data_IF_435971948881
#
_entry.id   IF_435971948881
#
_cell.length_a   1.000
_cell.length_b   1.000
_cell.length_c   1.000
_cell.angle_alpha   90.00
_cell.angle_beta   90.00
_cell.angle_gamma   90.00
#
_symmetry.space_group_name_H-M   'P 1'
#
loop_
_entity.id
_entity.type
_entity.pdbx_description
1 polymer ?
#
# COMPACT_ATOMS: atom_id res chain seq x y z
N UNK A 1 56.47 -7.94 92.00
CA UNK A 1 57.57 -8.05 92.48
C UNK A 1 57.99 -8.72 91.12
N UNK A 2 58.88 -8.03 90.20
CA UNK A 2 59.76 -7.62 90.03
C UNK A 2 59.63 -8.23 88.51
N UNK A 3 61.27 -7.72 87.30
CA UNK A 3 62.09 -6.36 87.26
C UNK A 3 62.33 -6.10 85.80
N UNK A 4 61.86 -4.91 85.43
CA UNK A 4 62.74 -3.99 84.68
C UNK A 4 64.02 -5.08 83.67
N UNK A 5 64.47 -5.19 82.45
CA UNK A 5 64.99 -4.39 81.87
C UNK A 5 65.29 -4.51 80.36
N UNK A 6 65.99 -3.69 79.50
CA UNK A 6 65.68 -2.44 78.73
C UNK A 6 66.80 -2.80 77.78
N UNK A 7 66.59 -3.12 76.35
CA UNK A 7 67.66 -2.57 75.71
C UNK A 7 66.79 -2.74 73.78
N UNK A 8 66.82 -1.86 72.93
CA UNK A 8 67.44 -0.99 71.80
C UNK A 8 68.04 -1.78 70.65
N UNK A 9 67.00 -1.64 69.46
CA UNK A 9 67.96 -1.16 68.19
C UNK A 9 68.22 -2.59 67.86
N UNK A 10 67.73 -2.76 66.30
CA UNK A 10 68.05 -2.34 64.98
C UNK A 10 67.30 -2.29 63.87
N UNK A 11 67.04 -1.87 62.82
CA UNK A 11 66.17 -1.50 61.91
C UNK A 11 66.75 -2.37 60.61
N UNK A 12 65.95 -3.54 59.98
CA UNK A 12 66.54 -4.28 59.16
C UNK A 12 65.23 -3.68 58.24
N UNK A 13 64.96 -2.94 57.20
CA UNK A 13 64.27 -2.89 56.12
C UNK A 13 64.08 -4.63 54.97
N UNK A 14 63.23 -4.87 54.96
CA UNK A 14 62.91 -5.97 54.01
C UNK A 14 61.98 -5.77 53.18
N UNK A 15 62.89 -5.03 51.87
CA UNK A 15 61.83 -5.12 50.58
C UNK A 15 61.01 -6.16 50.41
N UNK A 16 59.91 -5.97 50.16
CA UNK A 16 58.82 -6.50 49.67
C UNK A 16 59.07 -6.17 47.81
N UNK A 17 59.73 -7.29 47.34
CA UNK A 17 60.15 -7.21 45.57
C UNK A 17 58.71 -7.48 44.93
N UNK A 18 57.49 -7.10 44.96
CA UNK A 18 56.59 -7.03 44.23
C UNK A 18 56.98 -7.60 42.74
N UNK A 19 56.84 -9.08 42.64
CA UNK A 19 56.42 -9.48 41.20
C UNK A 19 55.80 -8.87 40.05
N UNK A 20 55.82 -8.03 39.62
CA UNK A 20 54.40 -7.14 38.31
C UNK A 20 54.53 -8.66 37.44
N UNK A 21 53.55 -9.12 37.40
CA UNK A 21 53.21 -9.78 36.32
C UNK A 21 52.77 -9.16 35.24
N UNK A 22 53.55 -8.57 34.20
CA UNK A 22 53.39 -8.54 32.64
C UNK A 22 52.46 -8.62 32.22
N UNK A 23 51.13 -8.75 32.11
CA UNK A 23 50.47 -8.85 31.37
C UNK A 23 50.42 -8.59 29.90
N UNK A 24 51.15 -9.44 28.84
CA UNK A 24 50.94 -8.56 27.54
C UNK A 24 50.03 -9.13 26.95
N UNK A 25 49.66 -7.48 26.68
CA UNK A 25 48.34 -7.99 25.59
C UNK A 25 48.41 -8.74 24.41
N UNK A 26 47.42 -9.90 24.01
CA UNK A 26 47.69 -10.54 23.06
C UNK A 26 46.79 -9.50 21.32
N UNK A 27 47.51 -9.63 20.70
CA UNK A 27 47.06 -8.71 19.63
C UNK A 27 45.28 -9.00 19.14
N UNK A 28 44.36 -8.23 20.13
CA UNK A 28 43.36 -8.51 19.67
C UNK A 28 43.28 -8.20 18.15
N UNK A 29 42.66 -9.09 17.22
CA UNK A 29 42.46 -8.68 15.61
C UNK A 29 41.26 -7.61 15.93
N UNK A 30 41.64 -5.94 15.62
CA UNK A 30 40.42 -5.36 15.86
C UNK A 30 39.79 -5.89 14.79
N UNK A 31 38.46 -5.86 15.24
CA UNK A 31 37.19 -5.98 14.28
C UNK A 31 37.61 -4.69 13.82
N UNK A 32 36.90 -4.55 11.95
CA UNK A 32 36.70 -3.46 11.38
C UNK A 32 35.55 -2.16 12.57
N UNK A 33 36.27 -1.36 12.27
CA UNK A 33 35.39 -0.57 13.18
C UNK A 33 33.99 -0.06 12.45
N UNK A 34 32.91 -0.15 13.04
CA UNK A 34 31.41 0.12 13.07
C UNK A 34 31.17 1.11 12.80
N UNK A 35 32.10 2.09 11.78
CA UNK A 35 31.53 3.55 11.12
C UNK A 35 33.15 3.54 10.42
N UNK A 36 32.52 4.64 9.12
CA UNK A 36 33.62 5.42 8.29
C UNK A 36 33.64 6.47 8.17
N UNK A 37 34.39 7.00 8.11
CA UNK A 37 35.06 8.40 8.44
C UNK A 37 34.88 9.35 7.22
N UNK A 38 34.12 10.06 7.18
CA UNK A 38 33.32 10.85 5.99
C UNK A 38 34.64 12.54 5.31
N UNK A 39 35.05 12.86 6.79
CA UNK A 39 35.83 13.72 6.67
C UNK A 39 35.70 14.63 7.36
N UNK A 40 36.04 16.07 7.69
CA UNK A 40 36.10 17.45 8.37
C UNK A 40 35.44 18.31 7.87
N UNK A 41 34.20 18.68 8.16
CA UNK A 41 33.01 19.82 7.49
C UNK A 41 32.78 20.76 8.63
N UNK A 42 32.25 21.79 7.71
CA UNK A 42 32.37 22.89 8.63
C UNK A 42 30.91 22.98 9.27
N UNK A 43 30.65 23.19 10.66
CA UNK A 43 29.64 23.35 11.45
C UNK A 43 29.06 24.63 11.77
N UNK A 44 28.15 24.87 12.62
CA UNK A 44 27.29 25.78 12.76
C UNK A 44 27.20 26.64 11.70
N UNK A 45 26.69 26.84 10.59
CA UNK A 45 27.02 27.34 9.08
C UNK A 45 25.43 28.59 9.05
N UNK A 46 25.62 29.49 9.76
CA UNK A 46 24.71 30.52 10.17
C UNK A 46 24.09 30.29 11.19
N UNK A 47 24.47 29.73 12.38
CA UNK A 47 23.93 29.49 13.64
C UNK A 47 22.95 28.48 13.58
N UNK A 48 22.64 27.20 12.48
CA UNK A 48 22.55 26.25 12.22
C UNK A 48 23.58 25.07 12.42
N UNK A 49 23.62 24.10 13.41
CA UNK A 49 24.82 22.95 13.53
C UNK A 49 23.90 21.92 12.65
N UNK A 50 25.43 21.69 12.32
CA UNK A 50 25.18 20.48 11.02
C UNK A 50 24.47 18.80 10.86
N UNK A 51 24.78 18.27 12.65
CA UNK A 51 24.09 17.19 13.20
C UNK A 51 23.58 17.68 14.30
N UNK A 52 22.28 17.61 13.95
CA UNK A 52 21.09 18.84 14.62
C UNK A 52 20.25 17.84 15.97
N UNK A 53 19.79 16.34 15.36
CA UNK A 53 19.41 15.34 15.99
C UNK A 53 19.32 15.23 17.79
N UNK A 54 20.86 14.48 17.69
CA UNK A 54 21.18 14.58 19.42
C UNK A 54 22.38 14.87 19.78
N UNK A 55 22.69 14.82 20.87
CA UNK A 55 24.25 15.31 20.98
C UNK A 55 24.65 15.01 22.88
N UNK A 56 25.89 15.18 23.25
CA UNK A 56 26.22 15.20 24.42
C UNK A 56 27.73 15.69 24.24
N UNK A 57 27.87 16.01 25.40
CA UNK A 57 29.76 16.34 25.72
C UNK A 57 30.00 15.56 27.16
N UNK A 58 31.43 15.22 26.48
CA UNK A 58 32.26 14.07 27.99
C UNK A 58 33.95 14.82 28.09
N UNK A 59 34.22 15.05 29.12
CA UNK A 59 35.85 14.94 29.09
C UNK A 59 36.53 14.01 28.73
N UNK A 60 35.86 12.63 28.16
CA UNK A 60 36.59 11.49 28.19
C UNK A 60 36.12 11.35 26.90
N UNK A 61 35.49 12.03 26.24
CA UNK A 61 35.19 11.93 24.81
C UNK A 61 35.86 10.79 23.54
N UNK A 62 35.77 9.43 23.27
CA UNK A 62 36.44 8.73 21.77
C UNK A 62 35.66 8.71 20.64
N UNK A 63 36.06 8.82 19.25
CA UNK A 63 35.39 7.79 18.40
C UNK A 63 34.10 7.00 18.42
N UNK A 64 34.51 6.41 19.31
CA UNK A 64 34.04 4.75 19.60
C UNK A 64 32.70 5.00 20.94
N UNK A 65 33.11 5.58 21.87
CA UNK A 65 32.18 6.45 22.72
C UNK A 65 30.70 7.26 21.97
N UNK A 66 30.89 7.98 21.14
CA UNK A 66 30.36 8.71 20.55
C UNK A 66 29.38 7.90 19.62
N UNK A 67 30.55 7.05 18.37
CA UNK A 67 29.43 6.13 17.51
C UNK A 67 28.68 4.85 18.09
N UNK A 68 29.15 4.69 19.33
CA UNK A 68 28.12 4.04 20.20
C UNK A 68 26.47 4.68 20.86
N UNK A 69 27.14 5.64 21.19
CA UNK A 69 25.92 7.01 21.70
C UNK A 69 24.68 7.01 20.41
N UNK A 70 25.61 7.18 18.98
CA UNK A 70 24.78 7.64 17.78
C UNK A 70 24.37 6.30 16.83
N UNK A 71 24.37 5.39 17.63
CA UNK A 71 24.17 3.92 16.90
C UNK A 71 22.78 3.48 16.49
N UNK A 72 21.80 4.93 16.56
CA UNK A 72 20.65 4.54 16.07
C UNK A 72 20.56 5.77 14.89
N UNK A 73 20.97 6.48 14.68
CA UNK A 73 21.67 7.91 13.44
C UNK A 73 22.41 7.12 12.56
N UNK A 74 22.20 7.50 11.05
CA UNK A 74 22.96 7.49 10.17
C UNK A 74 24.71 7.91 10.27
N UNK A 75 24.66 9.48 10.70
CA UNK A 75 25.66 10.04 10.86
C UNK A 75 26.23 10.78 12.36
N UNK A 76 27.41 10.81 12.91
CA UNK A 76 27.57 11.23 14.01
C UNK A 76 28.68 12.24 13.13
N UNK A 77 29.46 12.99 14.48
CA UNK A 77 30.51 13.96 14.50
C UNK A 77 30.67 14.17 15.64
N UNK A 78 32.15 14.52 15.64
CA UNK A 78 32.89 14.88 16.97
C UNK A 78 33.35 16.52 16.89
N UNK A 79 32.71 17.40 17.63
CA UNK A 79 33.32 18.69 17.87
C UNK A 79 33.98 19.16 19.20
N UNK A 80 35.05 20.26 18.81
CA UNK A 80 35.73 20.38 20.22
C UNK A 80 36.73 19.72 21.31
N UNK A 81 37.02 18.32 20.54
CA UNK A 81 37.40 17.60 21.43
C UNK A 81 36.60 16.49 22.36
N UNK A 82 35.58 17.04 22.32
CA UNK A 82 34.42 16.96 24.02
C UNK A 82 33.25 16.59 23.61
N UNK A 83 32.90 16.89 22.36
CA UNK A 83 31.17 17.14 22.21
C UNK A 83 31.37 16.24 20.58
N UNK A 84 29.81 15.40 21.08
CA UNK A 84 29.24 14.12 20.31
C UNK A 84 27.97 14.73 19.71
N UNK A 85 27.36 14.99 18.43
CA UNK A 85 26.05 14.58 17.95
C UNK A 85 25.85 14.09 17.30
N UNK A 86 24.78 13.58 16.54
CA UNK A 86 24.64 12.78 15.35
C UNK A 86 23.08 13.71 14.58
N UNK A 87 22.93 12.84 13.64
CA UNK A 87 21.78 12.91 13.18
C UNK A 87 21.58 11.72 11.25
N UNK A 88 20.47 11.66 11.07
CA UNK A 88 19.91 10.79 9.91
C UNK A 88 19.88 11.49 8.50
N UNK A 89 20.63 12.72 8.49
CA UNK A 89 21.56 13.24 7.00
C UNK A 89 22.05 14.71 7.53
N UNK A 90 22.64 14.98 6.25
CA UNK A 90 23.66 16.17 6.24
C UNK A 90 23.99 16.71 5.37
N UNK A 91 24.19 17.94 5.25
CA UNK A 91 24.25 18.79 3.72
C UNK A 91 25.17 19.29 3.42
N UNK A 92 26.28 19.18 4.50
CA UNK A 92 27.44 20.19 5.28
C UNK A 92 28.78 20.10 4.02
N UNK A 93 29.54 21.38 3.62
CA UNK A 93 30.60 21.11 2.74
C UNK A 93 31.98 21.10 3.48
N UNK A 94 32.44 19.64 3.18
CA UNK A 94 34.09 18.84 3.64
C UNK A 94 35.29 20.35 3.31
N UNK A 95 35.64 20.34 3.87
CA UNK A 95 37.16 21.05 4.36
C UNK A 95 38.06 20.39 4.11
N UNK A 96 39.39 20.91 4.37
CA UNK A 96 40.55 20.16 4.51
C UNK A 96 40.63 19.50 6.06
N UNK A 97 41.02 18.35 5.98
CA UNK A 97 40.83 17.55 7.25
C UNK A 97 41.95 18.04 8.22
N UNK A 98 43.10 19.13 7.78
CA UNK A 98 43.86 19.50 8.78
C UNK A 98 43.17 20.64 9.66
N UNK A 99 41.83 21.35 9.20
CA UNK A 99 40.95 22.02 9.55
C UNK A 99 40.39 21.39 11.24
N UNK A 100 40.06 20.22 11.11
CA UNK A 100 39.83 19.32 12.09
C UNK A 100 40.75 19.01 12.86
N UNK A 101 41.24 19.83 13.72
CA UNK A 101 42.82 19.71 14.25
C UNK A 101 42.77 18.95 15.98
N UNK A 102 41.22 19.24 16.30
CA UNK A 102 41.41 18.88 17.92
C UNK A 102 41.43 17.63 18.03
N UNK A 103 42.79 16.95 19.32
CA UNK A 103 42.85 15.48 19.47
C UNK A 103 41.53 15.69 20.53
N UNK A 104 40.85 14.19 20.49
CA UNK A 104 39.67 13.74 21.33
C UNK A 104 39.98 13.47 22.92
N UNK A 105 39.36 14.38 23.26
CA UNK A 105 39.72 14.11 25.21
C UNK A 105 39.84 13.04 26.12
N UNK A 106 39.23 11.72 25.72
CA UNK A 106 39.45 10.54 25.57
C UNK A 106 40.28 9.69 25.03
N UNK A 107 40.71 10.17 23.58
CA UNK A 107 41.78 9.24 23.02
C UNK A 107 42.87 10.36 21.93
N UNK A 108 43.60 10.79 22.41
CA UNK A 108 44.60 11.59 22.10
C UNK A 108 45.26 11.38 20.55
N UNK A 109 45.36 9.99 20.10
CA UNK A 109 45.41 9.29 18.56
C UNK A 109 44.27 9.92 17.76
N UNK A 110 43.10 10.28 18.02
CA UNK A 110 41.77 10.61 17.04
C UNK A 110 41.59 11.94 17.01
N UNK A 111 41.28 12.39 15.81
CA UNK A 111 40.76 13.60 15.63
C UNK A 111 38.87 14.21 16.34
N UNK A 112 38.57 14.90 16.47
CA UNK A 112 37.52 15.14 17.03
C UNK A 112 37.39 16.86 16.81
N UNK A 113 37.26 16.86 15.82
CA UNK A 113 36.94 18.28 15.40
C UNK A 113 37.92 19.49 15.75
N UNK A 114 37.29 20.67 15.63
CA UNK A 114 37.59 21.85 16.06
C UNK A 114 36.91 22.95 16.21
N UNK A 115 36.95 24.35 16.33
CA UNK A 115 35.77 25.93 16.64
C UNK A 115 35.05 25.49 15.20
N UNK A 116 33.86 25.22 15.01
CA UNK A 116 33.12 25.00 13.47
C UNK A 116 33.58 24.09 12.81
N UNK A 117 33.66 22.87 13.57
CA UNK A 117 34.45 21.81 12.56
C UNK A 117 34.16 20.68 13.10
N UNK A 118 33.16 19.85 12.21
CA UNK A 118 32.70 18.59 12.71
C UNK A 118 33.79 17.77 11.55
N UNK A 119 34.25 16.67 12.66
CA UNK A 119 35.15 15.50 12.15
C UNK A 119 33.13 14.07 11.72
N UNK A 120 33.11 14.04 11.04
CA UNK A 120 32.01 13.49 10.60
C UNK A 120 32.34 11.58 9.65
N UNK A 121 31.50 10.97 10.58
CA UNK A 121 31.12 9.19 10.27
C UNK A 121 29.89 9.15 9.82
N UNK A 122 30.02 7.95 8.90
CA UNK A 122 28.87 7.31 8.82
C UNK A 122 28.98 6.40 9.31
N UNK A 123 27.80 5.87 9.97
CA UNK A 123 27.58 4.79 11.38
C UNK A 123 27.02 3.22 10.23
N UNK A 124 28.35 2.57 10.09
CA UNK A 124 27.75 1.14 9.16
C UNK A 124 26.65 0.31 9.63
N UNK A 125 26.40 0.30 10.90
CA UNK A 125 25.21 -0.04 11.70
C UNK A 125 23.96 0.03 11.46
N UNK A 126 24.05 1.42 10.83
CA UNK A 126 22.53 2.13 10.85
C UNK A 126 21.61 1.53 9.64
N UNK A 127 20.49 0.90 10.30
CA UNK A 127 20.00 0.73 9.98
C UNK A 127 18.43 1.80 9.43
N UNK A 128 17.99 2.20 8.52
CA UNK A 128 16.79 2.64 8.05
C UNK A 128 15.97 2.28 8.97
N UNK A 129 15.23 3.67 9.69
CA UNK A 129 13.82 2.99 10.21
C UNK A 129 12.66 2.92 9.00
N UNK A 130 11.68 1.79 9.15
CA UNK A 130 10.56 1.64 8.31
C UNK A 130 9.32 1.90 8.73
N UNK A 131 8.08 1.71 8.11
CA UNK A 131 7.02 1.42 8.44
C UNK A 131 6.96 0.26 8.82
N UNK A 132 5.82 0.04 10.27
CA UNK A 132 6.10 -1.28 10.66
C UNK A 132 5.37 -2.43 9.80
N UNK A 133 5.96 -3.25 9.93
CA UNK A 133 5.17 -4.84 9.01
C UNK A 133 4.32 -5.25 9.86
N UNK A 134 2.86 -4.89 9.40
CA UNK A 134 1.63 -5.66 10.06
C UNK A 134 0.54 -6.71 9.48
N UNK A 135 -0.16 -7.24 9.57
CA UNK A 135 -1.15 -7.81 9.57
C UNK A 135 -2.79 -7.11 9.17
N UNK A 136 -1.76 -5.44 7.92
CA UNK A 136 -2.44 -5.02 7.83
C UNK A 136 -1.70 -4.00 6.48
N UNK A 137 -1.89 -3.90 5.05
CA UNK A 137 -1.63 -3.11 4.33
C UNK A 137 -1.31 -1.82 4.37
N UNK A 138 0.37 -1.08 4.65
CA UNK A 138 0.72 0.04 4.42
C UNK A 138 0.53 1.12 3.28
N UNK A 139 -0.10 2.34 3.53
CA UNK A 139 -0.90 2.29 2.51
C UNK A 139 -0.06 3.94 1.60
N UNK A 140 1.30 4.36 3.18
CA UNK A 140 1.70 5.06 2.57
C UNK A 140 1.94 6.50 3.97
N UNK A 141 2.60 7.35 3.42
CA UNK A 141 2.62 8.72 4.08
C UNK A 141 2.22 9.51 3.23
N UNK A 142 1.07 10.32 4.00
CA UNK A 142 -0.05 11.29 4.10
C UNK A 142 0.58 12.51 4.18
N UNK A 143 -0.20 13.74 3.81
CA UNK A 143 -0.21 14.68 4.49
C UNK A 143 -1.59 14.90 5.09
N UNK A 144 -1.09 15.63 6.35
CA UNK A 144 -1.98 15.16 7.61
C UNK A 144 -2.49 16.58 7.91
N UNK A 145 -2.57 17.86 7.16
CA UNK A 145 -3.09 19.46 7.51
C UNK A 145 -4.60 19.28 6.61
N UNK A 146 -5.07 20.15 8.02
CA UNK A 146 -6.05 20.60 7.71
C UNK A 146 -6.94 19.52 7.75
N UNK A 147 -7.56 19.28 6.63
CA UNK A 147 -8.66 18.07 7.33
C UNK A 147 -7.94 16.75 7.58
N UNK A 148 -8.37 16.18 8.54
CA UNK A 148 -7.53 15.12 8.85
C UNK A 148 -8.01 14.15 8.20
N UNK A 149 -6.51 12.93 7.55
CA UNK A 149 -6.58 12.04 6.59
C UNK A 149 -7.52 10.81 7.65
N UNK A 150 -7.86 10.73 8.79
CA UNK A 150 -8.22 9.98 9.50
C UNK A 150 -8.79 10.02 10.81
N UNK A 151 -9.97 10.77 10.88
CA UNK A 151 -10.84 11.82 11.61
C UNK A 151 -11.45 11.40 12.94
N UNK A 152 -11.55 10.32 12.98
CA UNK A 152 -12.72 9.32 14.02
C UNK A 152 -12.16 9.23 14.96
N UNK A 153 -11.10 8.78 15.36
CA UNK A 153 -10.27 8.64 16.62
C UNK A 153 -9.01 9.09 17.01
N UNK A 154 -8.74 9.50 18.14
CA UNK A 154 -7.61 10.10 18.47
C UNK A 154 -6.76 9.34 19.78
N UNK A 155 -6.13 8.59 19.75
CA UNK A 155 -5.03 7.97 20.79
C UNK A 155 -3.60 8.54 21.17
N UNK A 156 -3.27 9.60 21.74
CA UNK A 156 -2.19 9.73 22.37
C UNK A 156 -1.46 8.93 23.33
N UNK A 157 -0.02 8.29 22.96
CA UNK A 157 0.74 7.74 23.76
C UNK A 157 2.32 7.75 23.46
N UNK A 158 3.18 7.98 25.19
CA UNK A 158 4.09 8.64 24.89
C UNK A 158 4.95 6.85 24.84
N UNK A 159 4.83 6.00 25.18
CA UNK A 159 4.80 4.70 24.04
C UNK A 159 4.03 4.05 22.38
N UNK A 160 3.87 4.58 21.88
CA UNK A 160 3.53 4.74 20.82
C UNK A 160 4.16 3.39 19.49
N UNK A 161 3.29 2.63 19.34
CA UNK A 161 3.73 1.89 18.38
C UNK A 161 3.04 1.79 17.12
N UNK A 162 3.05 1.34 16.30
CA UNK A 162 2.18 1.16 14.55
C UNK A 162 1.37 -0.40 15.00
N UNK A 163 1.66 -0.62 16.16
CA UNK A 163 1.14 -2.31 16.47
C UNK A 163 -0.02 -1.86 17.84
N UNK A 164 0.57 -0.98 18.88
CA UNK A 164 -0.60 -0.46 19.50
C UNK A 164 -1.44 0.42 18.95
N UNK A 165 -1.31 1.05 17.77
CA UNK A 165 -2.56 1.71 16.91
C UNK A 165 -3.20 0.71 16.24
N UNK A 166 -2.74 0.04 15.24
CA UNK A 166 -3.09 -1.31 15.14
C UNK A 166 -4.45 -1.81 16.24
N UNK A 167 -4.43 -2.43 17.06
CA UNK A 167 -5.13 -2.89 18.11
C UNK A 167 -6.01 -1.78 18.80
N UNK A 168 -5.38 -0.88 18.74
CA UNK A 168 -6.99 0.35 19.66
C UNK A 168 -7.62 0.58 18.44
N UNK A 169 -7.29 0.87 16.84
CA UNK A 169 -8.45 0.96 16.01
C UNK A 169 -9.00 -0.41 15.64
N UNK A 170 -8.64 -2.05 16.13
CA UNK A 170 -9.19 -2.80 15.26
C UNK A 170 -10.31 -3.13 14.91
N UNK A 171 -11.34 -2.23 15.43
CA UNK A 171 -12.82 -1.53 15.00
C UNK A 171 -13.01 -0.55 13.94
N UNK A 172 -12.07 -0.41 13.37
CA UNK A 172 -11.76 0.72 12.12
C UNK A 172 -11.35 0.01 11.28
N UNK A 173 -11.46 0.61 9.58
CA UNK A 173 -10.73 0.24 9.13
C UNK A 173 -9.62 0.70 8.14
N UNK A 174 -9.25 1.67 8.79
CA UNK A 174 -7.89 2.46 8.94
C UNK A 174 -7.36 2.86 10.20
N UNK A 175 -6.36 2.76 10.21
CA UNK A 175 -5.24 3.51 11.11
C UNK A 175 -4.00 4.00 10.61
N UNK A 176 -3.54 5.19 11.34
CA UNK A 176 -2.32 5.58 11.12
C UNK A 176 -1.98 6.36 11.81
N UNK A 177 0.02 6.52 12.46
CA UNK A 177 0.28 7.09 13.69
C UNK A 177 0.96 8.29 12.97
N UNK A 178 0.95 9.57 13.63
CA UNK A 178 1.37 10.92 13.80
C UNK A 178 2.22 11.12 14.85
N UNK A 179 3.07 11.95 14.57
CA UNK A 179 3.85 12.87 15.58
C UNK A 179 5.32 11.59 16.59
N UNK A 180 5.13 10.68 16.15
CA UNK A 180 5.97 9.76 16.93
C UNK A 180 5.18 9.14 17.93
N UNK A 181 3.87 9.52 18.35
CA UNK A 181 3.04 10.01 19.82
C UNK A 181 1.76 9.46 19.56
N UNK A 182 0.91 10.13 18.16
CA UNK A 182 -0.50 9.46 17.93
C UNK A 182 -1.04 8.85 17.14
N UNK A 183 -1.92 8.49 17.50
CA UNK A 183 -2.69 6.97 16.74
C UNK A 183 -3.91 8.18 16.75
N UNK A 184 -4.47 7.70 15.29
CA UNK A 184 -5.95 8.21 14.44
C UNK A 184 -5.50 6.69 14.04
N UNK A 185 -7.96 6.54 13.93
CA UNK A 185 -7.98 5.85 13.53
C UNK A 185 -9.73 6.06 12.57
N UNK A 186 -9.69 5.46 11.48
CA UNK A 186 -11.30 6.47 10.57
C UNK A 186 -11.93 5.16 9.92
N UNK A 187 -13.05 5.34 9.61
CA UNK A 187 -13.54 4.32 8.60
C UNK A 187 -13.16 4.26 7.38
N UNK A 188 -12.92 5.95 6.97
CA UNK A 188 -12.77 5.66 4.90
C UNK A 188 -10.88 6.22 4.70
N UNK A 189 -10.86 5.61 3.80
CA UNK A 189 -9.48 5.50 3.25
C UNK A 189 -9.34 7.19 3.12
N UNK A 190 -7.91 7.38 2.79
CA UNK A 190 -7.13 8.90 2.75
C UNK A 190 -7.99 9.10 1.40
N UNK A 191 -8.47 10.62 1.21
CA UNK A 191 -9.26 11.12 0.20
C UNK A 191 -8.67 11.97 -0.05
N UNK A 192 -8.52 12.96 -1.84
CA UNK A 192 -7.77 14.40 -1.78
C UNK A 192 -9.19 15.47 -0.61
N UNK A 193 -8.27 15.90 0.20
CA UNK A 193 -6.77 17.09 -0.68
C UNK A 193 -6.25 16.48 0.06
N UNK A 194 -6.31 14.94 0.99
CA UNK A 194 -5.14 14.32 1.08
C UNK A 194 -4.28 13.60 0.27
N UNK A 195 -3.17 14.34 0.07
CA UNK A 195 -1.55 13.30 -0.65
C UNK A 195 -0.84 12.87 -0.57
N UNK A 196 -0.57 11.34 -0.62
CA UNK A 196 0.20 10.80 -1.06
C UNK A 196 1.52 11.60 -1.20
N UNK A 197 2.67 11.58 0.00
CA UNK A 197 4.03 11.93 -0.30
C UNK A 197 4.90 10.98 -0.11
N UNK A 198 6.44 11.76 -0.23
CA UNK A 198 7.64 11.10 0.03
C UNK A 198 7.74 10.11 1.67
N UNK A 199 7.78 8.92 1.40
CA UNK A 199 8.36 8.01 3.02
C UNK A 199 9.44 8.56 3.60
N UNK A 200 10.50 9.76 2.98
CA UNK A 200 11.05 10.66 3.86
C UNK A 200 10.55 11.67 4.88
N UNK A 201 8.99 12.38 4.20
CA UNK A 201 8.22 12.97 5.06
C UNK A 201 7.80 12.23 6.55
N UNK A 202 7.53 11.00 6.30
CA UNK A 202 6.88 10.66 8.03
C UNK A 202 8.53 9.91 8.32
N UNK A 203 9.19 10.66 8.84
CA UNK A 203 10.43 10.06 8.92
C UNK A 203 10.57 9.97 10.49
N UNK A 204 9.12 10.75 11.20
CA UNK A 204 9.58 10.61 12.84
C UNK A 204 9.37 9.32 13.81
N UNK A 205 10.60 9.08 14.40
CA UNK A 205 10.53 7.95 15.29
C UNK A 205 9.02 7.88 15.91
N UNK A 206 8.76 6.00 16.00
CA UNK A 206 7.70 5.55 17.09
C UNK A 206 8.52 6.10 18.63
N UNK A 207 7.07 6.47 19.54
CA UNK A 207 7.96 6.76 20.92
C UNK A 207 8.22 5.06 21.68
N UNK A 208 7.69 4.48 21.22
CA UNK A 208 7.52 2.80 22.00
C UNK A 208 8.60 2.11 21.36
N UNK A 209 8.99 2.54 20.14
CA UNK A 209 9.58 1.60 19.00
C UNK A 209 11.12 2.53 17.94
N UNK A 210 12.15 2.65 18.38
CA UNK A 210 12.83 3.67 17.37
C UNK A 210 12.90 3.02 16.68
N UNK A 211 13.19 1.93 15.82
CA UNK A 211 13.05 1.10 14.57
C UNK A 211 12.17 1.55 13.74
N UNK A 212 10.97 1.78 14.37
CA UNK A 212 9.63 1.96 13.19
C UNK A 212 9.46 3.54 12.94
N UNK A 213 8.81 3.81 12.01
CA UNK A 213 8.71 5.48 11.50
C UNK A 213 6.92 5.47 12.29
N UNK A 214 6.45 6.70 12.76
CA UNK A 214 5.37 7.01 12.85
C UNK A 214 5.10 8.94 12.78
N UNK A 215 4.90 8.78 11.47
CA UNK A 215 4.90 10.35 10.89
C UNK A 215 5.81 11.49 10.59
N UNK A 216 5.51 12.55 11.07
CA UNK A 216 6.16 13.57 11.82
C UNK A 216 4.94 14.41 11.66
N UNK A 217 5.03 15.55 11.50
CA UNK A 217 4.26 16.84 12.13
C UNK A 217 3.41 17.24 11.10
N UNK A 218 2.16 16.87 10.68
CA UNK A 218 1.26 17.25 9.81
C UNK A 218 1.56 15.84 8.76
N UNK A 219 2.18 14.76 9.16
CA UNK A 219 2.26 13.90 8.58
C UNK A 219 2.12 12.79 8.84
N UNK A 220 1.25 11.47 8.12
CA UNK A 220 0.74 10.60 9.05
C UNK A 220 1.09 9.02 8.23
N UNK A 221 1.60 8.03 8.41
CA UNK A 221 1.94 6.99 7.86
C UNK A 221 0.49 5.89 8.32
N UNK A 222 0.05 5.55 6.82
CA UNK A 222 -1.16 4.58 7.31
C UNK A 222 -1.14 3.39 6.99
N UNK A 223 -2.12 2.46 7.43
CA UNK A 223 -2.32 1.35 7.26
C UNK A 223 -4.24 1.27 6.44
N UNK A 224 -4.54 0.25 6.21
CA UNK A 224 -5.85 0.14 6.33
C UNK A 224 -6.34 -1.20 5.47
N UNK A 225 -7.33 -1.87 5.67
CA UNK A 225 -8.09 -2.76 5.07
C UNK A 225 -7.37 -3.86 4.10
N UNK A 226 -7.23 -5.04 4.07
CA UNK A 226 -7.26 -5.69 2.96
C UNK A 226 -8.36 -5.03 1.84
N UNK A 227 -7.57 -5.12 0.46
CA UNK A 227 -8.71 -4.70 -0.46
C UNK A 227 -9.88 -5.55 -0.79
N UNK A 228 -11.10 -4.88 -1.05
CA UNK A 228 -11.79 -5.72 -1.30
C UNK A 228 -11.42 -6.27 -3.04
N UNK A 229 -12.09 -7.51 -3.27
CA UNK A 229 -12.04 -7.70 -4.57
C UNK A 229 -12.84 -6.83 -5.49
N UNK A 230 -12.19 -5.84 -6.34
CA UNK A 230 -13.34 -4.83 -6.85
C UNK A 230 -14.37 -5.34 -7.66
N UNK A 231 -15.78 -5.66 -7.47
CA UNK A 231 -16.49 -6.37 -7.89
C UNK A 231 -17.52 -5.31 -8.89
N UNK A 232 -17.25 -4.51 -9.02
CA UNK A 232 -17.77 -3.63 -9.79
C UNK A 232 -17.28 -2.28 -9.88
N UNK A 233 -16.89 -0.95 -10.51
CA UNK A 233 -17.03 0.39 -10.35
C UNK A 233 -18.62 1.02 -11.13
N UNK A 234 -18.83 2.13 -9.84
CA UNK A 234 -20.34 2.01 -10.20
C UNK A 234 -21.38 1.26 -10.75
N UNK A 235 -22.67 1.37 -11.30
CA UNK A 235 -23.29 0.67 -11.95
C UNK A 235 -23.09 -0.10 -13.29
N UNK A 236 -22.47 0.42 -13.80
CA UNK A 236 -22.30 0.23 -15.36
C UNK A 236 -20.95 -0.05 -15.92
N UNK A 237 -19.63 -0.68 -14.89
CA UNK A 237 -18.59 -1.75 -15.65
C UNK A 237 -18.41 -2.83 -14.65
N UNK A 238 -18.30 -3.71 -14.77
CA UNK A 238 -18.23 -5.16 -14.50
C UNK A 238 -16.57 -5.40 -14.18
N UNK A 239 -16.08 -5.94 -13.46
CA UNK A 239 -14.58 -6.57 -13.28
C UNK A 239 -14.39 -7.80 -13.83
N UNK A 240 -13.64 -8.08 -15.01
CA UNK A 240 -13.44 -8.39 -16.12
C UNK A 240 -12.41 -9.89 -15.42
N UNK A 241 -11.05 -9.11 -14.63
CA UNK A 241 -10.35 -10.04 -14.39
C UNK A 241 -8.89 -9.16 -14.01
N UNK A 242 -8.09 -10.10 -13.63
CA UNK A 242 -6.10 -9.64 -13.44
C UNK A 242 -5.78 -10.12 -14.94
N UNK A 243 -4.55 -9.47 -15.56
CA UNK A 243 -4.27 -9.57 -16.87
C UNK A 243 -2.57 -9.84 -16.59
N UNK A 244 -2.09 -10.15 -17.60
CA UNK A 244 -0.67 -9.71 -18.00
C UNK A 244 -0.85 -8.79 -18.38
N UNK A 245 -0.31 -7.93 -18.67
CA UNK A 245 0.14 -6.37 -19.79
C UNK A 245 1.64 -6.21 -20.11
N UNK A 246 2.54 -6.04 -20.82
CA UNK A 246 3.59 -5.46 -21.06
C UNK A 246 3.35 -5.05 -22.54
N UNK A 247 4.78 -3.83 -22.46
CA UNK A 247 5.11 -3.32 -24.11
C UNK A 247 4.43 -3.68 -25.34
N UNK A 248 5.04 -5.07 -25.25
CA UNK A 248 4.82 -5.69 -26.14
C UNK A 248 3.60 -6.29 -26.24
N UNK A 249 2.70 -6.62 -25.62
CA UNK A 249 1.60 -7.81 -25.84
C UNK A 249 0.87 -7.02 -24.87
N UNK A 250 0.17 -5.70 -25.02
CA UNK A 250 -0.35 -5.05 -24.37
C UNK A 250 -1.85 -5.27 -24.44
N UNK A 251 -2.53 -5.94 -23.26
CA UNK A 251 -4.28 -6.34 -23.33
C UNK A 251 -4.85 -5.46 -23.70
N UNK A 252 -4.52 -4.68 -24.02
CA UNK A 252 -5.76 -3.49 -24.23
C UNK A 252 -4.97 -2.22 -25.12
N UNK A 253 -5.39 -2.13 -26.26
CA UNK A 253 -4.41 -1.25 -27.27
C UNK A 253 -5.18 0.18 -28.10
N UNK A 254 -6.21 0.35 -27.38
CA UNK A 254 -6.64 1.95 -27.21
C UNK A 254 -5.80 3.04 -26.55
N UNK A 255 -6.13 3.92 -26.14
CA UNK A 255 -5.85 4.76 -25.96
C UNK A 255 -5.32 4.94 -24.35
N UNK A 256 -4.38 5.19 -23.49
CA UNK A 256 -3.95 5.23 -22.63
C UNK A 256 -3.59 7.12 -22.22
N UNK A 257 -3.26 6.85 -20.32
CA UNK A 257 -3.77 7.82 -19.76
C UNK A 257 -2.72 7.51 -18.74
N UNK A 258 -2.19 8.92 -17.85
CA UNK A 258 -1.41 8.84 -16.71
C UNK A 258 -1.93 9.99 -16.11
N UNK A 259 -2.05 9.75 -14.76
CA UNK A 259 -2.48 10.50 -13.64
C UNK A 259 -1.86 9.78 -12.05
N UNK A 260 -1.13 10.90 -11.66
CA UNK A 260 -0.92 10.18 -10.05
C UNK A 260 -2.12 10.07 -9.19
N UNK A 261 -2.62 10.49 -9.79
CA UNK A 261 -4.77 10.43 -8.94
C UNK A 261 -5.27 9.91 -9.58
N UNK A 262 -5.00 8.60 -10.22
CA UNK A 262 -6.11 7.54 -10.52
C UNK A 262 -7.12 6.98 -9.93
N UNK A 263 -8.20 7.14 -10.09
CA UNK A 263 -9.03 6.24 -9.50
C UNK A 263 -9.80 5.07 -10.75
N UNK A 264 -11.09 4.69 -10.72
CA UNK A 264 -11.54 3.69 -11.45
C UNK A 264 -12.49 4.24 -11.95
N UNK A 265 -13.25 4.94 -11.39
CA UNK A 265 -14.00 5.87 -12.28
C UNK A 265 -13.35 7.03 -13.02
N UNK A 266 -12.67 7.47 -12.38
CA UNK A 266 -11.55 8.15 -13.20
C UNK A 266 -11.03 7.49 -14.70
N UNK A 267 -11.00 6.21 -14.96
CA UNK A 267 -9.95 5.42 -15.73
C UNK A 267 -11.92 5.14 -17.03
N UNK A 268 -12.57 4.81 -16.07
CA UNK A 268 -14.23 4.51 -16.51
C UNK A 268 -14.28 5.60 -17.53
N UNK A 269 -14.11 7.07 -17.12
CA UNK A 269 -14.44 8.00 -17.48
C UNK A 269 -14.14 8.54 -18.71
N UNK A 270 -12.53 7.98 -18.50
CA UNK A 270 -11.94 8.60 -19.98
C UNK A 270 -12.17 7.44 -21.04
N UNK A 271 -12.43 6.67 -20.27
CA UNK A 271 -12.30 5.60 -21.50
C UNK A 271 -14.03 5.09 -22.29
N UNK A 272 -14.67 6.25 -21.59
CA UNK A 272 -16.22 5.91 -21.85
C UNK A 272 -16.69 5.68 -23.24
N UNK A 273 -15.38 5.62 -24.49
CA UNK A 273 -15.45 5.65 -25.81
C UNK A 273 -15.05 4.20 -26.02
N UNK A 274 -14.75 3.42 -25.05
CA UNK A 274 -13.93 2.01 -25.16
C UNK A 274 -15.05 0.90 -24.72
N UNK A 275 -15.43 -0.33 -24.90
CA UNK A 275 -15.70 -1.17 -24.21
C UNK A 275 -14.94 -2.18 -23.10
N UNK A 276 -13.83 -1.79 -22.91
CA UNK A 276 -13.25 -1.88 -22.35
C UNK A 276 -12.62 -0.87 -21.46
N UNK A 277 -11.95 -0.73 -19.88
CA UNK A 277 -10.70 -0.03 -19.36
C UNK A 277 -9.96 -0.77 -18.76
N UNK A 278 -8.90 -0.65 -18.55
CA UNK A 278 -8.38 -0.98 -17.53
C UNK A 278 -7.23 -0.66 -16.78
N UNK A 279 -6.65 -0.61 -15.47
CA UNK A 279 -6.17 -0.17 -14.43
C UNK A 279 -4.37 -0.99 -14.40
N UNK A 280 -3.35 0.36 -14.68
CA UNK A 280 -2.23 -0.54 -14.33
C UNK A 280 -1.52 0.47 -13.35
N UNK A 281 -0.38 0.11 -12.52
CA UNK A 281 1.00 0.62 -11.71
C UNK A 281 0.17 1.73 -10.58
N UNK A 282 -1.09 1.92 -10.43
CA UNK A 282 -1.69 2.75 -9.67
C UNK A 282 -2.27 4.03 -10.44
N UNK A 283 -1.72 4.31 -11.31
CA UNK A 283 -1.55 5.26 -11.95
C UNK A 283 -1.57 5.70 -13.93
N UNK A 284 -1.79 4.28 -14.10
CA UNK A 284 -2.18 4.30 -15.40
C UNK A 284 -3.56 3.85 -16.03
N UNK A 285 -4.06 4.20 -17.30
CA UNK A 285 -5.58 4.02 -17.54
C UNK A 285 -5.03 3.78 -18.70
N UNK A 286 -5.72 2.24 -19.30
CA UNK A 286 -5.55 1.91 -20.67
C UNK A 286 -7.06 1.84 -21.32
N UNK A 287 -7.36 2.25 -22.29
CA UNK A 287 -8.76 2.03 -23.03
C UNK A 287 -8.61 0.51 -24.14
N UNK A 288 -9.67 -0.35 -24.41
CA UNK A 288 -9.62 -0.99 -25.56
C UNK A 288 -11.08 -1.46 -25.90
N UNK A 289 -11.34 -1.43 -27.56
CA UNK A 289 -12.17 -2.09 -27.73
C UNK A 289 -12.70 -3.05 -27.90
N UNK A 290 -11.55 -4.18 -27.71
CA UNK A 290 -11.21 -5.41 -27.56
C UNK A 290 -10.20 -5.82 -26.19
N UNK A 291 -10.32 -7.11 -25.39
CA UNK A 291 -9.49 -7.62 -24.59
C UNK A 291 -8.86 -8.48 -26.07
N UNK A 292 -7.10 -8.02 -25.77
CA UNK A 292 -6.92 -8.72 -26.89
C UNK A 292 -6.23 -10.19 -26.79
N UNK A 293 -6.56 -11.05 -27.54
CA UNK A 293 -6.33 -12.61 -27.75
C UNK A 293 -4.71 -13.01 -26.52
N UNK A 294 -3.90 -12.08 -26.56
CA UNK A 294 -2.82 -12.10 -25.46
C UNK A 294 -2.65 -12.15 -24.40
N UNK A 295 -3.82 -11.28 -24.14
CA UNK A 295 -3.84 -10.61 -22.49
C UNK A 295 -4.13 -12.09 -21.33
N UNK A 296 -3.50 -13.17 -21.05
CA UNK A 296 -3.27 -14.22 -20.06
C UNK A 296 -3.88 -13.50 -18.41
N UNK A 297 -4.94 -13.93 -18.46
CA UNK A 297 -5.56 -13.96 -16.81
C UNK A 297 -4.30 -14.32 -15.96
N UNK A 298 -4.30 -14.10 -14.32
CA UNK A 298 -3.46 -14.26 -13.51
C UNK A 298 -4.76 -14.28 -12.19
N UNK A 299 -3.85 -14.56 -10.99
CA UNK A 299 -4.92 -14.64 -9.71
C UNK A 299 -4.75 -13.03 -9.91
N UNK A 300 -6.18 -12.76 -9.10
CA UNK A 300 -6.26 -11.10 -8.61
C UNK A 300 -4.91 -10.80 -7.79
N UNK A 301 -4.40 -11.12 -6.71
CA UNK A 301 -3.51 -11.01 -6.01
C UNK A 301 -2.43 -10.59 -6.60
N UNK A 302 -2.31 -10.78 -7.74
CA UNK A 302 -0.90 -10.09 -8.54
C UNK A 302 -1.09 -8.65 -9.13
N UNK A 303 -2.70 -7.66 -8.95
CA UNK A 303 -3.14 -7.15 -9.29
C UNK A 303 -3.22 -6.20 -7.63
N UNK A 304 -2.33 -6.14 -6.95
CA UNK A 304 -2.59 -5.55 -5.49
C UNK A 304 -2.11 -4.13 -5.78
N UNK A 305 -1.89 -3.21 -6.47
CA UNK A 305 -1.27 -2.39 -6.64
C UNK A 305 -2.41 -1.08 -6.08
N UNK A 306 -2.17 -0.55 -5.52
CA UNK A 306 -4.03 0.70 -5.13
C UNK A 306 -3.63 1.71 -6.07
N UNK A 307 -4.76 1.88 -6.39
CA UNK A 307 -4.87 3.48 -6.75
C UNK A 307 -4.48 5.11 -6.29
N UNK A 308 -3.49 5.51 -6.94
CA UNK A 308 -2.99 6.71 -6.51
C UNK A 308 -4.23 7.51 -5.83
N UNK A 309 -5.15 7.96 -6.72
CA UNK A 309 -6.19 9.10 -6.24
C UNK A 309 -7.55 8.37 -5.60
N UNK A 310 -7.16 6.96 -5.38
CA UNK A 310 -8.09 6.10 -3.95
C UNK A 310 -7.65 4.53 -3.82
N UNK A 311 -7.10 4.69 -2.53
CA UNK A 311 -6.53 3.80 -1.80
C UNK A 311 -7.34 2.47 -1.46
N UNK A 312 -8.72 2.38 -1.75
CA UNK A 312 -9.54 1.18 -1.40
C UNK A 312 -9.94 0.62 -2.60
N UNK A 313 -9.22 0.98 -3.35
CA UNK A 313 -9.69 0.26 -4.89
C UNK A 313 -7.93 0.21 -5.73
N UNK A 314 -7.99 -1.30 -6.53
CA UNK A 314 -6.73 -1.63 -6.67
C UNK A 314 -6.86 -1.07 -8.44
N UNK A 315 -5.00 -0.94 -9.12
CA UNK A 315 -5.27 -0.72 -10.12
C UNK A 315 -3.82 -1.37 -10.70
N UNK A 316 -3.88 -2.52 -10.43
CA UNK A 316 -3.33 -3.71 -11.24
C UNK A 316 -1.63 -3.72 -10.64
N UNK A 317 -0.85 -4.05 -11.24
CA UNK A 317 0.71 -3.77 -10.34
C UNK A 317 1.60 -3.70 -11.65
N UNK A 318 2.57 -3.76 -11.22
CA UNK A 318 4.00 -4.34 -12.75
C UNK A 318 3.48 -5.16 -13.65
N UNK A 319 3.25 -4.43 -14.57
CA UNK A 319 3.23 -5.74 -15.55
C UNK A 319 1.61 -6.24 -15.34
N UNK A 320 0.54 -5.67 -14.84
CA UNK A 320 -0.57 -6.43 -14.50
C UNK A 320 -1.61 -5.35 -14.19
N UNK A 321 -2.44 -5.64 -15.07
CA UNK A 321 -4.06 -4.85 -15.61
C UNK A 321 -5.09 -5.74 -15.18
N UNK A 322 -6.03 -4.54 -14.23
CA UNK A 322 -7.27 -5.06 -13.36
C UNK A 322 -7.56 -4.61 -14.74
N UNK A 323 -8.63 -5.53 -15.38
CA UNK A 323 -9.53 -4.94 -16.80
C UNK A 323 -10.82 -5.11 -16.33
N UNK A 324 -12.18 -4.32 -16.85
CA UNK A 324 -13.69 -3.96 -16.60
C UNK A 324 -13.76 -3.64 -18.33
N UNK A 325 -15.33 -4.11 -18.04
CA UNK A 325 -15.82 -3.91 -19.18
C UNK A 325 -17.39 -3.15 -19.02
N UNK A 326 -17.31 -2.35 -20.18
CA UNK A 326 -18.68 -1.21 -19.83
C UNK A 326 -20.30 -2.72 -19.93
N UNK A 327 -20.87 -2.19 -19.40
CA UNK A 327 -22.61 -2.80 -19.24
C UNK A 327 -23.12 -2.01 -20.10
N UNK A 328 -22.77 -1.01 -20.26
CA UNK A 328 -23.51 0.19 -21.33
C UNK A 328 -23.79 -0.38 -22.93
N UNK A 329 -24.94 -0.29 -23.38
CA UNK A 329 -25.40 -0.88 -24.55
C UNK A 329 -24.90 0.40 -25.06
N UNK A 330 -23.60 0.65 -25.97
CA UNK A 330 -23.08 1.81 -26.54
C UNK A 330 -24.85 2.06 -28.35
N UNK A 331 -24.94 3.32 -28.25
CA UNK A 331 -25.40 4.00 -29.19
C UNK A 331 -23.56 4.86 -29.62
N UNK A 332 -23.21 4.15 -30.70
CA UNK A 332 -22.27 5.21 -31.45
C UNK A 332 -22.72 6.73 -31.91
N UNK A 333 -22.33 7.71 -31.68
CA UNK A 333 -22.79 8.48 -32.74
C UNK A 333 -22.21 8.92 -34.06
N UNK A 334 -20.88 8.53 -34.04
CA UNK A 334 -19.99 8.80 -35.25
C UNK A 334 -20.24 7.63 -36.60
N UNK A 335 -21.33 7.27 -36.06
CA UNK A 335 -21.86 6.11 -37.58
C UNK A 335 -22.94 5.84 -37.02
N UNK A 336 -24.09 6.72 -37.20
CA UNK A 336 -25.44 6.82 -37.45
C UNK A 336 -25.48 6.69 -39.09
N UNK A 337 -26.25 5.30 -39.63
CA UNK A 337 -26.55 5.43 -40.50
C UNK A 337 -27.94 6.57 -40.81
N UNK A 338 -28.13 7.05 -41.96
CA UNK A 338 -29.32 8.60 -41.86
C UNK A 338 -30.58 7.24 -41.69
N UNK A 339 -31.41 7.18 -41.21
CA UNK A 339 -32.81 6.85 -41.05
C UNK A 339 -33.14 7.32 -39.57
N UNK A 340 -33.55 8.23 -39.34
CA UNK A 340 -34.18 9.28 -38.25
C UNK A 340 -35.22 8.30 -37.38
N UNK A 341 -35.29 8.32 -36.53
CA UNK A 341 -36.06 8.92 -35.52
C UNK A 341 -35.56 8.69 -33.96
N UNK A 342 -35.53 9.99 -33.14
CA UNK A 342 -35.91 10.03 -31.83
C UNK A 342 -35.37 9.48 -30.74
N UNK A 343 -34.89 10.27 -29.87
CA UNK A 343 -34.22 9.92 -28.39
C UNK A 343 -35.95 9.41 -27.80
N UNK A 344 -35.69 8.41 -26.81
CA UNK A 344 -36.02 8.30 -25.56
C UNK A 344 -35.51 8.01 -24.23
N UNK A 345 -35.42 8.72 -23.57
CA UNK A 345 -34.96 8.06 -21.82
C UNK A 345 -36.38 7.24 -21.26
N UNK A 346 -36.23 6.04 -21.29
CA UNK A 346 -36.59 5.37 -20.22
C UNK A 346 -36.76 3.66 -20.70
N UNK A 347 -35.56 3.03 -19.47
CA UNK A 347 -36.07 1.52 -19.01
C UNK A 347 -36.72 0.62 -20.61
N UNK A 348 -35.15 -0.29 -20.93
CA UNK A 348 -36.02 -1.35 -21.53
C UNK A 348 -36.14 -2.27 -20.31
N UNK A 349 -37.50 -2.64 -19.92
CA UNK A 349 -38.11 -3.51 -19.43
C UNK A 349 -39.48 -4.35 -19.21
N UNK A 350 -40.25 -3.85 -20.16
CA UNK A 350 -41.27 -4.26 -20.50
C UNK A 350 -41.46 -4.17 -22.03
N UNK A 351 -41.47 -5.86 -22.78
CA UNK A 351 -41.75 -5.96 -24.21
C UNK A 351 -41.34 -4.72 -25.09
N UNK A 352 -40.12 -5.35 -26.01
CA UNK A 352 -38.71 -4.90 -27.01
C UNK A 352 -38.39 -5.71 -27.97
N UNK A 353 -38.55 -5.20 -28.97
CA UNK A 353 -38.20 -5.66 -30.12
C UNK A 353 -36.20 -5.90 -29.63
N UNK A 354 -35.22 -6.92 -30.28
CA UNK A 354 -34.02 -6.46 -29.99
C UNK A 354 -33.17 -7.40 -31.26
N UNK A 355 -32.73 -6.15 -31.88
CA UNK A 355 -31.93 -6.00 -33.17
C UNK A 355 -30.16 -6.55 -33.33
N UNK A 356 -29.66 -7.66 -33.35
CA UNK A 356 -28.45 -7.89 -33.51
C UNK A 356 -27.58 -7.58 -35.03
N UNK A 357 -26.84 -6.50 -35.09
CA UNK A 357 -25.88 -6.25 -36.35
C UNK A 357 -24.75 -6.85 -36.14
N UNK A 358 -23.59 -7.17 -37.38
CA UNK A 358 -22.27 -7.61 -37.11
C UNK A 358 -21.63 -8.13 -36.18
N UNK A 359 -22.14 -9.22 -35.20
CA UNK A 359 -21.85 -10.00 -33.86
C UNK A 359 -21.47 -8.40 -32.61
N UNK A 360 -21.79 -7.29 -32.98
CA UNK A 360 -20.70 -6.30 -32.09
C UNK A 360 -22.10 -5.08 -31.32
N UNK A 361 -22.52 -4.95 -32.59
CA UNK A 361 -24.29 -4.12 -32.08
C UNK A 361 -25.17 -4.52 -32.09
N UNK A 362 -25.92 -3.70 -30.95
CA UNK A 362 -27.47 -4.31 -30.22
C UNK A 362 -28.56 -3.07 -30.64
N UNK A 363 -29.47 -3.41 -31.07
CA UNK A 363 -30.45 -2.37 -31.23
C UNK A 363 -31.42 -2.87 -30.65
N UNK A 364 -32.57 -1.80 -29.84
CA UNK A 364 -33.83 -2.05 -29.05
C UNK A 364 -34.81 -0.83 -29.36
N UNK A 365 -35.47 -1.50 -29.66
CA UNK A 365 -37.12 -0.30 -29.79
C UNK A 365 -38.17 -1.54 -30.16
N UNK A 366 -39.21 -0.77 -30.14
CA UNK A 366 -41.04 -1.54 -30.43
C UNK A 366 -41.44 -1.60 -31.78
N UNK A 367 -41.17 -1.15 -32.75
CA UNK A 367 -41.47 -1.50 -33.98
C UNK A 367 -40.37 -1.89 -35.01
N UNK A 368 -40.79 -2.59 -35.83
CA UNK A 368 -39.87 -2.88 -37.21
C UNK A 368 -40.07 -2.01 -38.35
N UNK A 369 -38.75 -1.04 -38.68
CA UNK A 369 -39.38 -0.30 -39.69
C UNK A 369 -38.63 -0.84 -40.87
N UNK A 370 -38.18 -1.97 -41.29
CA UNK A 370 -37.28 -2.20 -42.16
C UNK A 370 -37.85 -3.20 -42.82
N UNK A 371 -37.20 -3.56 -44.76
CA UNK A 371 -37.75 -4.19 -45.16
C UNK A 371 -37.04 -6.07 -44.81
N UNK A 372 -37.99 -7.16 -44.71
CA UNK A 372 -37.57 -8.75 -44.21
C UNK A 372 -36.37 -8.82 -45.59
N UNK A 373 -35.73 -9.46 -45.13
CA UNK A 373 -34.14 -9.53 -45.96
C UNK A 373 -34.21 -11.39 -45.36
N UNK A 374 -33.63 -11.82 -46.63
CA UNK A 374 -33.69 -13.62 -46.84
C UNK A 374 -32.70 -13.97 -45.46
N UNK A 375 -32.99 -15.10 -45.09
CA UNK A 375 -31.36 -15.67 -44.19
C UNK A 375 -30.43 -15.62 -44.53
N UNK A 376 -30.02 -15.79 -45.48
CA UNK A 376 -28.89 -15.82 -46.06
C UNK A 376 -27.72 -14.52 -45.89
N UNK A 377 -28.61 -13.59 -45.61
CA UNK A 377 -28.16 -12.20 -46.01
C UNK A 377 -27.58 -11.88 -44.50
N UNK A 378 -28.19 -12.69 -43.20
CA UNK A 378 -28.12 -12.01 -41.73
C UNK A 378 -27.33 -13.49 -41.17
N UNK A 379 -25.96 -13.88 -41.88
CA UNK A 379 -25.06 -14.72 -41.33
C UNK A 379 -23.96 -14.49 -40.70
N UNK A 380 -23.72 -13.78 -39.96
CA UNK A 380 -22.75 -13.48 -39.39
C UNK A 380 -22.72 -13.87 -38.13
N UNK A 381 -21.88 -14.67 -37.05
CA UNK A 381 -22.45 -15.79 -36.17
C UNK A 381 -22.09 -14.81 -34.97
N UNK A 382 -22.51 -15.18 -33.85
CA UNK A 382 -22.43 -14.41 -32.72
C UNK A 382 -21.28 -14.21 -31.62
N UNK A 383 -20.49 -13.68 -31.37
CA UNK A 383 -19.30 -13.45 -30.74
C UNK A 383 -19.42 -14.51 -29.34
N UNK A 384 -20.81 -14.22 -28.57
CA UNK A 384 -21.06 -14.92 -27.42
C UNK A 384 -21.39 -16.49 -27.56
N UNK A 385 -21.68 -16.97 -28.98
CA UNK A 385 -22.68 -18.34 -28.85
C UNK A 385 -22.35 -18.35 -30.65
N UNK A 386 -21.24 -19.52 -30.63
CA UNK A 386 -21.20 -19.84 -31.93
C UNK A 386 -21.86 -20.82 -32.66
N UNK A 387 -22.96 -20.62 -32.05
CA UNK A 387 -24.30 -21.67 -32.61
C UNK A 387 -25.41 -20.75 -33.03
N UNK A 388 -25.51 -19.51 -32.87
CA UNK A 388 -26.25 -17.83 -32.93
C UNK A 388 -25.80 -17.08 -34.05
N UNK A 389 -26.94 -16.69 -34.89
CA UNK A 389 -27.00 -16.05 -35.85
C UNK A 389 -26.85 -14.21 -35.44
N UNK A 390 -26.02 -13.35 -35.62
CA UNK A 390 -26.21 -11.79 -35.09
C UNK A 390 -26.28 -10.71 -36.29
N UNK A 391 -26.87 -11.21 -37.22
CA UNK A 391 -27.08 -9.80 -38.45
C UNK A 391 -25.81 -10.56 -39.58
N UNK A 392 -25.98 -9.11 -40.07
CA UNK A 392 -24.09 -8.88 -40.73
C UNK A 392 -24.22 -7.21 -41.36
N UNK A 393 -23.41 -6.85 -41.65
CA UNK A 393 -23.46 -5.27 -42.13
C UNK A 393 -24.74 -4.80 -42.77
N UNK A 394 -25.24 -3.73 -41.88
CA UNK A 394 -26.78 -3.76 -42.61
C UNK A 394 -27.63 -4.47 -42.80
N UNK A 395 -27.94 -5.40 -41.63
CA UNK A 395 -28.32 -6.22 -41.86
C UNK A 395 -28.82 -6.61 -39.97
N UNK A 396 -29.87 -6.88 -39.54
CA UNK A 396 -30.46 -7.32 -38.27
C UNK A 396 -31.15 -8.80 -38.30
N UNK A 397 -30.38 -9.13 -37.15
CA UNK A 397 -31.37 -10.24 -36.86
C UNK A 397 -32.14 -10.31 -35.49
N UNK A 398 -33.58 -10.42 -35.91
CA UNK A 398 -34.27 -9.38 -34.61
C UNK A 398 -34.81 -10.93 -33.78
N UNK A 399 -34.88 -10.59 -32.46
CA UNK A 399 -35.40 -11.19 -31.39
C UNK A 399 -36.95 -10.31 -30.76
N UNK A 400 -38.04 -10.93 -30.30
CA UNK A 400 -38.81 -10.66 -29.61
C UNK A 400 -38.04 -11.32 -28.38
N UNK A 401 -38.03 -10.13 -27.44
CA UNK A 401 -38.26 -10.84 -25.82
C UNK A 401 -39.18 -11.12 -25.18
N UNK A 402 -39.13 -12.34 -24.90
CA UNK A 402 -40.30 -12.80 -24.36
C UNK A 402 -40.15 -12.11 -22.85
N UNK A 403 -41.95 -11.58 -22.39
CA UNK A 403 -41.88 -10.80 -21.39
C UNK A 403 -41.93 -11.78 -20.39
N UNK A 404 -40.67 -11.78 -19.02
CA UNK A 404 -40.83 -12.58 -17.69
C UNK A 404 -42.28 -13.34 -17.50
N UNK A 405 -42.29 -14.56 -18.37
CA UNK A 405 -43.54 -15.22 -17.46
C UNK A 405 -43.20 -15.59 -16.13
N UNK A 406 -43.64 -14.97 -15.08
CA UNK A 406 -44.46 -14.81 -13.66
C UNK A 406 -45.11 -16.12 -13.78
N UNK A 407 -44.92 -17.18 -14.69
CA UNK A 407 -45.52 -18.22 -13.85
C UNK A 407 -45.03 -19.56 -13.42
N UNK A 408 -44.86 -18.71 -11.74
CA UNK A 408 -44.75 -19.73 -11.54
C UNK A 408 -45.54 -21.20 -11.21
N UNK A 409 -44.06 -22.47 -11.27
CA UNK A 409 -45.33 -23.73 -11.74
C UNK A 409 -46.81 -23.69 -11.28
N UNK A 410 -47.41 -23.30 -11.85
CA UNK A 410 -48.90 -24.01 -11.46
C UNK A 410 -48.93 -25.42 -10.24
N UNK A 411 -49.12 -25.33 -9.03
CA UNK A 411 -49.35 -26.47 -8.23
C UNK A 411 -49.57 -27.87 -9.73
N UNK A 412 -48.46 -28.68 -9.28
CA UNK A 412 -49.08 -30.18 -10.11
C UNK A 412 -50.52 -30.55 -10.17
N UNK A 413 -51.41 -30.57 -11.10
CA UNK A 413 -52.86 -30.97 -10.68
C UNK A 413 -52.63 -32.46 -10.09
N UNK A 414 -52.62 -32.65 -8.27
CA UNK A 414 -53.05 -33.99 -8.21
C UNK A 414 -54.10 -34.40 -8.79
N UNK A 415 -53.54 -35.76 -9.33
CA UNK A 415 -54.27 -36.67 -10.50
C UNK A 415 -54.31 -38.00 -8.70
N UNK A 416 -55.59 -37.74 -8.78
CA UNK A 416 -56.70 -38.63 -7.46
C UNK A 416 -55.28 -39.82 -7.80
N UNK A 417 -55.05 -40.41 -6.73
CA UNK A 417 -55.22 -41.76 -7.09
C UNK A 417 -56.04 -42.48 -6.25
N UNK A 418 -56.05 -43.75 -7.42
CA UNK A 418 -56.64 -44.72 -7.77
C UNK A 418 -57.15 -45.50 -6.35
N UNK A 419 -58.77 -45.65 -5.59
CA UNK A 419 -59.14 -46.13 -4.69
C UNK A 419 -58.60 -47.89 -4.53
N UNK A 420 -57.56 -48.02 -3.65
CA UNK A 420 -57.67 -49.05 -2.91
C UNK A 420 -58.44 -49.61 -2.09
N UNK A 421 -59.50 -50.76 -2.27
CA UNK A 421 -60.30 -50.84 -1.61
C UNK A 421 -59.71 -51.67 -0.08
N UNK A 422 -60.51 -51.37 0.75
CA UNK A 422 -61.05 -51.47 2.06
C UNK A 422 -61.30 -52.84 2.30
N UNK A 423 -59.91 -53.66 3.26
CA UNK A 423 -60.00 -54.84 3.21
C UNK A 423 -60.31 -54.44 5.16
N UNK A 424 -61.11 -55.29 5.70
CA UNK A 424 -61.46 -55.08 7.45
C UNK A 424 -61.05 -56.41 7.83
N UNK A 425 -60.29 -56.40 8.76
CA UNK A 425 -59.79 -57.32 9.86
C UNK A 425 -59.17 -56.68 11.43
N UNK A 426 -60.20 -57.68 12.26
CA UNK A 426 -60.43 -57.17 13.72
C UNK A 426 -59.70 -57.19 14.98
N UNK A 427 -59.72 -56.37 16.01
CA UNK A 427 -58.97 -56.70 17.50
C UNK A 427 -57.75 -56.82 17.82
N UNK A 428 -57.46 -56.65 19.11
CA UNK A 428 -58.05 -55.80 20.10
C UNK A 428 -57.69 -55.00 21.44
N UNK A 429 -58.33 -54.21 22.11
CA UNK A 429 -58.02 -53.76 23.09
C UNK A 429 -56.55 -53.57 24.29
N UNK A 430 -55.80 -52.57 24.51
CA UNK A 430 -55.85 -52.25 25.69
C UNK A 430 -56.66 -51.13 26.52
N UNK A 431 -57.09 -50.95 27.43
CA UNK A 431 -56.82 -49.84 28.00
C UNK A 431 -55.74 -50.20 29.11
N UNK A 432 -55.91 -48.34 29.71
CA UNK A 432 -56.14 -48.38 31.54
C UNK A 432 -55.43 -46.84 31.60
N UNK A 433 -56.12 -46.11 32.25
CA UNK A 433 -56.43 -45.14 33.70
C UNK A 433 -55.19 -44.08 33.49
N UNK A 434 -55.33 -42.53 34.31
CA UNK A 434 -56.31 -42.22 34.75
C UNK A 434 -56.35 -40.68 34.74
#
# INVERSE_FOLDING_TARGET
MASRSSTIGLRAAVSLIALAATAQALPHKREPAPYTREGCFVDNLQGHRLLDSAGYADDAMTVESCAAFCSKYKYFGLEYGRECYCADSHSGSAVDDSDCSFSCSGNSADKCGAADRLNVYTNNLYAARKPATLDAPYLGCFVDQGARVLPDNLLGADDMTAQKCAAHCANYSYFGVEYGRECWCGNSPPRPPTVAVAESECSSPCAGDDAQVCGAGGRINVWGAPLPSPDTVGDNFEYVGCFTDDNVNRSLRGRAHFDPAMTLEKCAGLCAAYAYFGVEFGSQCYCGADLEPTAVEVPQAECAMRCGGEYDSVCGDTGRLNVFTSMDCRDDPANLPAVGWLRSTSRARDSGIVGLSTARECYCGDELAGAPASEDQCSEVCMGDAAQWCGAAGRLNVYEVAAPTNTAPAPSAVTDAPEVPTSTATLPAEVTTI
#
